data_IF_958798392999
#
_entry.id   IF_958798392999
#
_cell.length_a   1.000
_cell.length_b   1.000
_cell.length_c   1.000
_cell.angle_alpha   90.00
_cell.angle_beta   90.00
_cell.angle_gamma   90.00
#
_symmetry.space_group_name_H-M   'P 1'
#
loop_
_entity.id
_entity.type
_entity.pdbx_description
1 polymer ?
#
# COMPACT_ATOMS: atom_id res chain seq x y z
N UNK A 1 41.64 2.69 2.43
CA UNK A 1 40.18 1.74 2.76
C UNK A 1 39.10 2.34 1.96
N UNK A 2 38.60 2.06 0.90
CA UNK A 2 37.73 2.07 0.12
C UNK A 2 36.27 1.87 1.31
N UNK A 3 35.64 2.86 0.72
CA UNK A 3 33.66 2.70 1.83
C UNK A 3 33.10 1.92 0.53
N UNK A 4 32.26 0.95 0.66
CA UNK A 4 31.20 0.88 0.00
C UNK A 4 30.46 2.34 -0.08
N UNK A 5 29.32 2.12 -1.03
CA UNK A 5 28.47 3.63 -1.63
C UNK A 5 27.15 2.12 -2.14
N UNK A 6 26.62 2.67 -0.90
CA UNK A 6 24.93 1.99 -1.04
C UNK A 6 23.95 3.45 -1.48
N UNK A 7 23.32 3.21 -2.71
CA UNK A 7 22.18 4.49 -3.09
C UNK A 7 21.07 3.81 -3.15
N UNK A 8 20.04 4.32 -3.08
CA UNK A 8 18.80 4.23 -3.08
C UNK A 8 18.14 4.46 -5.13
N UNK A 9 18.61 3.67 -6.07
CA UNK A 9 18.09 3.70 -6.75
C UNK A 9 16.73 3.67 -7.78
N UNK A 10 15.45 3.05 -6.82
CA UNK A 10 14.13 3.17 -7.05
C UNK A 10 13.20 2.90 -5.63
N UNK A 11 12.04 3.18 -5.75
CA UNK A 11 11.18 3.81 -4.33
C UNK A 11 9.75 2.82 -4.37
N UNK A 12 9.50 2.47 -4.28
CA UNK A 12 7.69 2.41 -4.25
C UNK A 12 6.99 2.00 -3.15
N UNK A 13 5.26 2.44 -3.10
CA UNK A 13 4.78 2.58 -2.12
C UNK A 13 3.18 1.75 -2.61
N UNK A 14 2.52 1.19 -1.04
CA UNK A 14 1.48 0.94 -1.49
C UNK A 14 0.21 1.38 -0.07
N UNK A 15 -0.14 2.46 -0.07
CA UNK A 15 -0.96 2.84 1.37
C UNK A 15 -2.22 3.17 1.31
N UNK A 16 -2.16 4.26 2.49
CA UNK A 16 -3.71 4.44 2.52
C UNK A 16 -3.86 5.62 2.05
N UNK A 17 -3.62 6.26 1.37
CA UNK A 17 -3.33 7.24 0.98
C UNK A 17 -3.04 7.07 -0.42
N UNK A 18 -2.71 6.04 -1.06
CA UNK A 18 -2.69 6.23 -2.30
C UNK A 18 -2.22 4.49 -2.79
N UNK A 19 -2.24 4.85 -3.98
CA UNK A 19 -1.19 3.07 -4.52
C UNK A 19 -0.24 3.30 -5.27
N UNK A 20 0.32 3.96 -5.30
CA UNK A 20 2.17 4.69 -5.65
C UNK A 20 2.58 5.49 -4.60
N UNK A 21 4.15 5.84 -4.51
CA UNK A 21 4.43 6.34 -3.97
C UNK A 21 4.18 8.16 -5.04
N UNK A 22 4.17 8.39 -5.59
CA UNK A 22 3.89 9.85 -5.87
C UNK A 22 2.63 10.41 -5.18
N UNK A 23 1.45 9.81 -5.59
CA UNK A 23 0.27 9.60 -5.11
C UNK A 23 0.14 9.79 -3.35
N UNK A 24 0.78 8.95 -2.84
CA UNK A 24 0.86 8.79 -1.40
C UNK A 24 1.85 10.16 -0.92
N UNK A 25 2.94 10.58 -1.58
CA UNK A 25 3.80 11.41 -1.27
C UNK A 25 3.32 13.04 -1.37
N UNK A 26 2.29 13.05 -2.29
CA UNK A 26 1.45 14.01 -2.61
C UNK A 26 0.71 14.35 -1.61
N UNK A 27 -0.64 13.43 -0.88
CA UNK A 27 -1.22 13.66 0.05
C UNK A 27 -0.79 13.64 1.41
N UNK A 28 0.44 12.89 2.02
CA UNK A 28 0.98 13.22 2.78
C UNK A 28 1.71 14.68 3.01
N UNK A 29 2.62 15.57 2.08
CA UNK A 29 2.15 16.63 1.80
C UNK A 29 1.53 17.77 1.68
N UNK A 30 0.43 17.42 1.77
CA UNK A 30 -1.42 18.06 1.87
C UNK A 30 -1.95 18.02 3.42
N UNK A 31 -1.25 17.01 4.22
CA UNK A 31 -1.50 16.67 5.21
C UNK A 31 -2.68 16.07 5.00
N UNK A 32 -2.73 15.38 4.50
CA UNK A 32 -4.05 14.21 4.76
C UNK A 32 -3.90 12.93 5.41
N UNK A 33 -4.98 12.72 6.05
CA UNK A 33 -4.69 11.54 6.81
C UNK A 33 -5.35 10.51 6.21
N UNK A 34 -4.79 9.06 6.45
CA UNK A 34 -6.05 7.84 5.66
C UNK A 34 -6.43 7.22 6.40
N UNK A 35 -6.82 7.58 7.51
CA UNK A 35 -7.54 7.08 8.31
C UNK A 35 -9.00 6.99 8.54
N UNK A 36 -9.80 5.79 8.33
CA UNK A 36 -11.19 5.58 8.16
C UNK A 36 -11.98 4.81 9.26
N UNK A 37 -13.12 4.47 9.17
CA UNK A 37 -13.63 3.26 10.06
C UNK A 37 -13.85 2.24 8.84
N UNK A 38 -13.35 1.34 9.67
CA UNK A 38 -12.88 -0.13 9.17
C UNK A 38 -13.84 -0.62 8.31
N UNK A 39 -13.85 -0.97 7.01
CA UNK A 39 -14.87 -1.59 6.61
C UNK A 39 -14.86 -2.96 6.22
N UNK A 40 -13.47 -3.76 6.61
CA UNK A 40 -13.25 -4.72 5.89
C UNK A 40 -13.69 -5.89 6.85
N UNK A 41 -14.07 -5.71 8.22
CA UNK A 41 -15.26 -6.57 8.67
C UNK A 41 -16.24 -5.64 10.05
N UNK A 42 -16.98 -6.26 10.52
CA UNK A 42 -17.84 -5.59 11.67
C UNK A 42 -17.24 -5.46 13.20
N UNK A 43 -17.43 -4.02 13.60
CA UNK A 43 -16.28 -3.19 14.68
C UNK A 43 -17.61 -3.54 15.72
N UNK A 44 -18.74 -3.80 15.22
CA UNK A 44 -19.38 -3.54 16.83
C UNK A 44 -19.07 -4.27 18.15
N UNK A 45 -18.21 -5.08 18.39
CA UNK A 45 -17.64 -5.55 19.05
C UNK A 45 -16.19 -5.08 20.08
N UNK A 46 -15.56 -4.03 18.60
CA UNK A 46 -14.47 -3.97 18.89
C UNK A 46 -14.33 -2.42 19.72
N UNK A 47 -13.51 -1.92 20.69
CA UNK A 47 -12.99 -0.67 21.51
C UNK A 47 -12.34 0.07 19.78
N UNK A 48 -11.68 -0.16 19.04
CA UNK A 48 -10.75 0.24 18.09
C UNK A 48 -12.04 0.34 16.57
N UNK A 49 -12.65 1.71 16.15
CA UNK A 49 -13.12 1.18 14.81
C UNK A 49 -12.82 1.96 13.62
N UNK A 50 -11.68 2.61 13.95
CA UNK A 50 -10.87 2.92 12.51
C UNK A 50 -9.92 2.56 12.52
N UNK A 51 -8.95 2.56 11.22
CA UNK A 51 -7.67 2.34 10.85
C UNK A 51 -7.23 2.70 9.59
N UNK A 52 -6.01 2.78 9.05
CA UNK A 52 -5.95 3.14 7.57
C UNK A 52 -5.60 1.71 6.99
N UNK A 53 -6.92 1.83 6.04
CA UNK A 53 -6.99 0.23 4.89
C UNK A 53 -6.20 1.06 3.89
N UNK A 54 -6.25 0.24 3.54
CA UNK A 54 -5.55 0.43 1.61
C UNK A 54 -6.67 0.72 0.95
N UNK A 55 -7.27 1.95 0.29
CA UNK A 55 -8.83 2.83 0.26
C UNK A 55 -8.17 2.35 -1.21
N UNK A 56 -9.62 1.95 -2.49
CA UNK A 56 -9.58 1.73 -3.19
C UNK A 56 -8.75 0.97 -4.44
N UNK A 57 -8.26 -0.08 -3.18
CA UNK A 57 -7.48 -1.56 -3.58
C UNK A 57 -8.89 -2.37 -4.20
N UNK A 58 -7.81 -2.57 -5.33
CA UNK A 58 -9.08 -3.73 -6.54
C UNK A 58 -7.74 -4.54 -7.12
N UNK A 59 -7.58 -6.01 -6.39
CA UNK A 59 -6.92 -7.06 -6.98
C UNK A 59 -7.03 -7.32 -8.54
N UNK A 60 -7.88 -7.38 -9.29
CA UNK A 60 -7.92 -7.93 -10.61
C UNK A 60 -7.43 -6.43 -11.28
N UNK A 61 -7.28 -5.27 -10.60
CA UNK A 61 -6.46 -4.12 -11.60
C UNK A 61 -5.15 -4.66 -11.83
N UNK A 62 -4.41 -5.38 -10.58
CA UNK A 62 -2.71 -5.82 -10.40
C UNK A 62 -2.81 -7.09 -10.95
N UNK A 63 -3.46 -7.98 -10.33
CA UNK A 63 -2.90 -9.12 -11.01
C UNK A 63 -4.29 -9.88 -11.72
N UNK A 64 -3.99 -11.23 -12.35
CA UNK A 64 -4.93 -12.00 -13.06
C UNK A 64 -5.82 -12.41 -12.37
N UNK A 65 -7.17 -12.76 -12.41
CA UNK A 65 -8.08 -13.54 -11.44
C UNK A 65 -7.69 -14.57 -10.65
N UNK A 66 -7.18 -15.55 -11.22
CA UNK A 66 -6.52 -16.85 -10.73
C UNK A 66 -5.35 -16.49 -9.99
N UNK A 67 -4.46 -15.19 -10.01
CA UNK A 67 -3.26 -15.16 -8.91
C UNK A 67 -4.23 -14.34 -7.86
N UNK A 68 -4.94 -13.23 -8.17
CA UNK A 68 -5.25 -12.62 -7.33
C UNK A 68 -6.51 -13.75 -5.61
N UNK A 69 -6.68 -14.62 -6.28
CA UNK A 69 -7.12 -15.20 -5.26
C UNK A 69 -6.82 -16.40 -4.85
N UNK A 70 -4.94 -16.59 -4.93
CA UNK A 70 -4.29 -17.30 -4.38
C UNK A 70 -3.35 -16.61 -3.70
N UNK A 71 -3.48 -14.95 -3.65
CA UNK A 71 -2.29 -14.22 -2.69
C UNK A 71 -3.12 -13.56 -2.08
N UNK A 72 -2.71 -13.45 -0.64
CA UNK A 72 -2.79 -12.84 0.56
C UNK A 72 -2.77 -10.89 0.15
N UNK A 73 -3.55 -10.29 1.01
CA UNK A 73 -3.63 -8.56 0.66
C UNK A 73 -2.23 -8.40 0.86
N UNK A 74 -1.61 -8.85 1.60
CA UNK A 74 -0.13 -7.93 2.16
C UNK A 74 1.13 -8.41 1.13
N UNK A 75 0.57 -9.69 0.40
CA UNK A 75 1.75 -9.98 -0.42
C UNK A 75 1.53 -9.21 -1.41
N UNK A 76 0.26 -8.71 -2.40
CA UNK A 76 0.30 -8.42 -3.26
C UNK A 76 0.28 -6.76 -3.33
N UNK A 77 -0.03 -5.85 -2.22
CA UNK A 77 0.63 -4.64 -1.82
C UNK A 77 1.81 -4.65 -1.97
N UNK A 78 3.08 -5.54 -1.30
CA UNK A 78 4.49 -6.06 -1.30
C UNK A 78 4.64 -5.85 -2.43
N UNK A 79 4.19 -6.60 -3.77
CA UNK A 79 4.45 -6.85 -5.16
C UNK A 79 4.46 -5.97 -6.22
N UNK A 80 3.25 -4.71 -5.76
CA UNK A 80 2.41 -3.74 -6.56
C UNK A 80 3.81 -2.44 -5.75
N UNK A 81 4.42 -2.58 -4.87
CA UNK A 81 5.15 -1.37 -3.84
C UNK A 81 6.74 -1.91 -4.79
N UNK A 82 7.15 -3.01 -4.91
CA UNK A 82 8.27 -3.46 -5.07
C UNK A 82 8.50 -3.22 -6.51
N UNK A 83 7.66 -3.89 -7.60
CA UNK A 83 7.16 -3.78 -8.84
C UNK A 83 7.15 -1.94 -9.48
N UNK A 84 7.14 -0.96 -8.41
CA UNK A 84 6.94 0.08 -8.93
C UNK A 84 8.86 0.84 -8.51
N UNK A 85 9.42 0.20 -7.59
CA UNK A 85 10.50 0.36 -6.97
C UNK A 85 11.72 -0.07 -8.45
N UNK A 86 10.97 -0.73 -9.34
CA UNK A 86 11.91 -1.21 -9.93
C UNK A 86 11.74 -0.98 -11.15
N UNK A 87 10.91 0.18 -11.67
CA UNK A 87 10.67 0.59 -12.54
C UNK A 87 12.23 1.63 -13.08
#
# INVERSE_FOLDING_TARGET
MSRRRVVITGVGAVSSLGLDLPTTWGKLLEGQSGAGLITKFDTEKHTTKFACEVWDWNSVDHFPKTESKRLELFTMYYLVAASEAMK
#
